data_IF_640567192099
#
_entry.id   IF_640567192099
#
_cell.length_a   1.000
_cell.length_b   1.000
_cell.length_c   1.000
_cell.angle_alpha   90.00
_cell.angle_beta   90.00
_cell.angle_gamma   90.00
#
_symmetry.space_group_name_H-M   'P 1'
#
loop_
_entity.id
_entity.type
_entity.pdbx_description
1 polymer ?
#
# COMPACT_ATOMS: atom_id res chain seq x y z
N UNK A 1 -2.67 6.03 -20.24
CA UNK A 1 -2.24 4.66 -19.41
C UNK A 1 -1.35 5.52 -18.56
N UNK A 2 -2.07 5.51 -17.20
CA UNK A 2 -0.71 6.51 -16.01
C UNK A 2 0.25 5.09 -15.45
N UNK A 3 1.65 5.42 -15.63
CA UNK A 3 2.78 4.40 -15.30
C UNK A 3 2.95 4.29 -14.10
N UNK A 4 2.69 3.10 -13.67
CA UNK A 4 3.03 2.80 -12.43
C UNK A 4 4.01 2.73 -11.77
N UNK A 5 5.02 3.12 -12.28
CA UNK A 5 6.73 3.40 -12.10
C UNK A 5 6.84 4.70 -11.64
N UNK A 6 5.95 5.74 -12.00
CA UNK A 6 5.94 7.13 -11.78
C UNK A 6 5.39 7.23 -10.34
N UNK A 7 4.28 5.92 -9.97
CA UNK A 7 3.48 6.44 -8.33
C UNK A 7 3.99 5.25 -7.78
N UNK A 8 5.93 4.81 -7.92
CA UNK A 8 6.27 3.88 -6.57
C UNK A 8 6.05 4.97 -5.51
N UNK A 9 6.58 5.83 -5.06
CA UNK A 9 6.99 6.96 -3.88
C UNK A 9 5.02 6.58 -3.19
N UNK A 10 4.32 7.10 -3.58
CA UNK A 10 2.83 6.90 -3.83
C UNK A 10 2.66 6.02 -3.10
N UNK A 11 2.38 5.06 -4.01
CA UNK A 11 2.17 3.30 -3.43
C UNK A 11 2.67 2.93 -2.32
N UNK A 12 4.10 3.18 -2.08
CA UNK A 12 5.01 2.77 -1.02
C UNK A 12 4.25 3.39 0.12
N UNK A 13 3.91 5.29 0.39
CA UNK A 13 3.16 5.91 1.41
C UNK A 13 2.03 5.12 1.53
N UNK A 14 1.22 4.50 0.22
CA UNK A 14 -0.02 4.48 0.62
C UNK A 14 -0.13 2.84 1.20
N UNK A 15 0.77 2.52 1.13
CA UNK A 15 0.71 0.71 1.86
C UNK A 15 1.32 1.21 3.90
N UNK A 16 2.12 1.95 3.54
CA UNK A 16 2.91 2.15 5.16
C UNK A 16 1.43 3.05 5.93
N UNK A 17 0.96 3.49 5.36
CA UNK A 17 -0.43 4.35 5.66
C UNK A 17 -1.69 3.14 5.83
N UNK A 18 -1.79 2.48 5.10
CA UNK A 18 -2.73 1.28 5.22
C UNK A 18 -2.77 0.07 6.39
N UNK A 19 -1.51 -0.06 6.40
CA UNK A 19 -1.38 -0.94 7.44
C UNK A 19 -0.98 -0.15 8.84
N UNK A 20 -0.12 1.38 9.02
CA UNK A 20 -0.59 1.67 10.19
C UNK A 20 -1.77 2.47 10.64
N UNK A 21 -2.74 2.27 10.06
CA UNK A 21 -3.93 2.40 10.17
C UNK A 21 -4.63 1.13 10.75
N UNK A 22 -4.97 0.06 9.63
CA UNK A 22 -5.16 -0.86 10.14
C UNK A 22 -4.79 -1.75 11.65
N UNK A 23 -3.25 -1.58 11.76
CA UNK A 23 -2.51 -2.49 12.67
C UNK A 23 -2.22 -1.28 13.69
N UNK A 24 -2.01 -0.35 13.74
CA UNK A 24 -1.48 0.53 14.60
C UNK A 24 0.13 0.62 15.03
N UNK A 25 0.51 0.05 13.60
CA UNK A 25 2.25 -0.60 13.55
C UNK A 25 2.79 0.50 12.63
N UNK A 26 4.29 0.55 12.83
CA UNK A 26 4.54 1.35 11.27
C UNK A 26 5.98 -0.13 10.78
N UNK A 27 5.70 -0.05 9.72
CA UNK A 27 6.26 -1.42 9.10
C UNK A 27 7.36 -1.06 8.18
N UNK A 28 8.92 -1.25 7.84
CA UNK A 28 9.73 -1.12 7.14
C UNK A 28 9.20 -2.05 5.97
N UNK A 29 9.23 -1.42 4.80
CA UNK A 29 8.82 -2.60 3.62
C UNK A 29 9.72 -2.35 2.34
N UNK A 30 10.88 -2.12 2.84
CA UNK A 30 12.30 -2.19 1.69
C UNK A 30 12.42 -3.65 1.77
N UNK A 31 12.54 -3.89 0.42
CA UNK A 31 12.60 -4.88 -0.22
C UNK A 31 11.40 -6.32 0.55
N UNK A 32 10.25 -5.54 0.91
CA UNK A 32 9.22 -7.00 1.00
C UNK A 32 8.32 -6.90 -0.37
N UNK A 33 8.65 -6.28 -1.58
CA UNK A 33 8.20 -6.41 -2.58
C UNK A 33 8.55 -5.52 -3.85
N UNK A 34 8.40 -6.07 -4.98
CA UNK A 34 9.27 -4.85 -6.15
C UNK A 34 8.08 -4.54 -6.80
N UNK A 35 8.91 -3.70 -7.96
CA UNK A 35 8.05 -3.85 -9.14
C UNK A 35 8.68 -4.23 -10.41
N UNK A 36 7.75 -5.15 -11.31
CA UNK A 36 8.32 -5.86 -12.22
C UNK A 36 7.74 -5.78 -13.12
N UNK A 37 7.89 -6.62 -14.50
CA UNK A 37 6.95 -6.65 -15.47
C UNK A 37 6.18 -8.41 -15.40
N UNK A 38 5.45 -8.40 -15.78
CA UNK A 38 4.46 -9.30 -16.24
C UNK A 38 5.05 -9.68 -17.47
N UNK A 39 5.51 -10.90 -17.38
CA UNK A 39 6.43 -11.89 -18.49
C UNK A 39 5.40 -12.00 -19.79
N UNK A 40 4.19 -12.29 -19.64
CA UNK A 40 3.14 -12.21 -20.78
C UNK A 40 2.51 -11.10 -21.13
N UNK A 41 2.21 -10.60 -20.26
CA UNK A 41 1.31 -9.13 -20.32
C UNK A 41 1.68 -8.29 -20.65
N UNK A 42 3.31 -7.98 -20.36
CA UNK A 42 4.11 -6.66 -20.51
C UNK A 42 3.81 -5.33 -19.73
N UNK A 43 2.54 -5.63 -18.41
CA UNK A 43 2.35 -4.35 -18.03
C UNK A 43 3.54 -4.50 -16.35
N UNK A 44 3.51 -3.50 -16.30
CA UNK A 44 4.21 -3.26 -15.13
C UNK A 44 3.26 -4.23 -13.46
N UNK A 45 3.98 -4.88 -12.74
CA UNK A 45 3.08 -5.42 -11.48
C UNK A 45 3.76 -5.18 -10.54
N UNK A 46 3.18 -5.32 -9.03
CA UNK A 46 3.85 -5.92 -7.49
C UNK A 46 4.10 -7.08 -7.55
N UNK A 47 5.57 -7.23 -7.37
CA UNK A 47 5.43 -8.48 -7.18
C UNK A 47 6.21 -8.91 -5.47
N UNK A 48 5.26 -9.84 -4.84
CA UNK A 48 5.53 -9.82 -3.36
C UNK A 48 7.11 -10.74 -3.34
N UNK A 49 7.82 -10.04 -2.04
CA UNK A 49 9.17 -10.57 -1.74
C UNK A 49 9.39 -10.79 -0.49
N UNK A 50 8.54 -10.97 0.43
CA UNK A 50 8.02 -10.68 1.74
C UNK A 50 9.34 -11.88 2.58
N UNK A 51 9.66 -10.93 3.31
CA UNK A 51 10.99 -11.61 4.63
C UNK A 51 10.15 -11.93 5.81
N UNK A 52 10.98 -12.51 6.61
CA UNK A 52 10.64 -13.05 7.32
C UNK A 52 9.86 -12.16 8.15
N UNK A 53 10.08 -10.76 8.47
CA UNK A 53 9.31 -9.97 9.38
C UNK A 53 8.05 -9.36 8.45
N UNK A 54 7.75 -10.46 7.77
CA UNK A 54 6.12 -10.13 7.01
C UNK A 54 5.94 -11.32 7.31
N UNK A 55 6.03 -12.68 6.63
CA UNK A 55 6.09 -13.80 6.75
C UNK A 55 5.54 -14.09 8.74
N UNK A 56 6.02 -13.46 9.25
CA UNK A 56 6.03 -13.97 10.83
C UNK A 56 4.52 -13.14 11.25
N UNK A 57 3.79 -12.72 10.46
CA UNK A 57 2.57 -12.03 11.13
C UNK A 57 1.61 -12.67 10.03
N UNK A 58 0.83 -14.00 9.92
CA UNK A 58 -0.28 -13.91 8.77
C UNK A 58 -1.39 -12.94 8.38
N UNK A 59 -1.82 -12.42 9.37
CA UNK A 59 -2.97 -11.30 9.34
C UNK A 59 -2.04 -9.91 8.22
N UNK A 60 -0.69 -9.64 8.80
CA UNK A 60 0.05 -8.70 7.96
C UNK A 60 -0.54 -9.45 6.63
N UNK A 61 0.44 -10.06 6.36
CA UNK A 61 1.01 -11.24 5.02
C UNK A 61 -0.31 -10.92 4.68
N UNK A 62 -1.43 -11.19 4.67
CA UNK A 62 -3.03 -11.53 3.86
C UNK A 62 -3.32 -10.02 3.80
N UNK A 63 -3.28 -9.22 4.40
CA UNK A 63 -3.56 -7.85 4.14
C UNK A 63 -2.84 -7.32 2.77
N UNK A 64 -1.31 -7.14 3.39
CA UNK A 64 -0.64 -6.51 2.13
C UNK A 64 -0.70 -7.26 0.67
N UNK A 65 -0.79 -8.64 1.17
CA UNK A 65 -1.06 -9.41 -0.58
C UNK A 65 -2.01 -8.84 -1.35
N UNK A 66 -3.18 -8.57 -0.32
CA UNK A 66 -4.58 -7.94 -0.91
C UNK A 66 -4.34 -6.35 -1.54
N UNK A 67 -3.59 -5.83 -0.73
CA UNK A 67 -3.53 -4.79 -1.57
C UNK A 67 -2.75 -4.82 -3.04
N UNK A 68 -1.54 -5.30 -3.00
CA UNK A 68 -1.01 -5.78 -4.34
C UNK A 68 -1.92 -6.31 -4.90
N UNK A 69 -2.38 -7.28 -4.73
CA UNK A 69 -3.48 -8.26 -5.73
C UNK A 69 -5.10 -6.92 -6.20
N UNK A 70 -4.96 -6.09 -5.29
CA UNK A 70 -6.10 -5.07 -5.64
C UNK A 70 -5.65 -3.64 -6.72
N UNK A 71 -4.15 -3.65 -6.92
CA UNK A 71 -3.79 -2.96 -7.44
C UNK A 71 -3.10 -3.74 -8.64
N UNK A 72 -2.53 -5.06 -8.83
CA UNK A 72 -2.22 -5.53 -9.98
C UNK A 72 -3.70 -5.69 -10.82
N UNK A 73 -4.74 -6.28 -10.05
CA UNK A 73 -5.95 -6.44 -11.10
C UNK A 73 -6.36 -5.29 -11.53
N UNK A 74 -5.98 -3.66 -11.40
CA UNK A 74 -6.34 -2.46 -11.72
C UNK A 74 -7.68 -1.95 -10.81
N UNK A 75 -8.03 -2.79 -10.12
CA UNK A 75 -9.58 -2.51 -8.89
C UNK A 75 -9.02 -1.27 -8.40
N UNK A 76 -7.79 -1.20 -8.35
CA UNK A 76 -6.99 -0.10 -7.13
C UNK A 76 -6.34 1.12 -8.16
N UNK A 77 -7.18 2.02 -8.67
CA UNK A 77 -6.15 3.06 -9.59
C UNK A 77 -5.06 4.15 -8.62
N UNK A 78 -4.75 4.90 -9.49
CA UNK A 78 -3.46 5.89 -8.47
C UNK A 78 -4.39 7.05 -8.18
N UNK A 79 -5.33 7.52 -8.85
CA UNK A 79 -6.80 7.98 -8.34
C UNK A 79 -7.40 7.47 -6.95
N UNK A 80 -7.69 6.48 -7.23
CA UNK A 80 -8.20 5.82 -5.43
C UNK A 80 -6.94 5.70 -4.74
N UNK A 81 -5.83 5.54 -4.83
CA UNK A 81 -5.01 5.36 -3.98
C UNK A 81 -4.82 6.84 -3.34
N UNK A 82 -5.18 7.91 -4.55
CA UNK A 82 -4.82 9.45 -3.94
C UNK A 82 -5.77 9.97 -3.05
N UNK A 83 -7.03 9.67 -3.01
CA UNK A 83 -8.10 9.87 -3.07
C UNK A 83 -8.04 9.06 -1.50
N UNK A 84 -7.45 7.99 -1.39
CA UNK A 84 -7.42 7.13 -0.03
C UNK A 84 -6.74 7.80 0.84
N UNK A 85 -5.31 8.55 0.58
CA UNK A 85 -4.29 9.16 1.09
C UNK A 85 -4.69 10.68 1.23
N UNK A 86 -5.84 11.42 0.48
CA UNK A 86 -6.55 12.56 1.57
C UNK A 86 -7.02 11.74 2.21
N UNK A 87 -7.63 10.91 2.53
CA UNK A 87 -8.37 10.53 3.65
C UNK A 87 -7.73 10.63 5.19
N UNK A 88 -6.48 10.04 4.67
CA UNK A 88 -5.69 9.44 6.02
C UNK A 88 -5.14 10.83 6.06
N UNK A 89 -4.53 11.83 5.55
CA UNK A 89 -4.23 13.62 6.19
C UNK A 89 -5.69 13.76 6.59
N UNK A 90 -6.76 14.00 6.17
CA UNK A 90 -8.08 14.40 7.16
C UNK A 90 -8.50 14.00 8.17
N UNK A 91 -8.00 12.27 8.54
CA UNK A 91 -7.90 11.72 9.51
C UNK A 91 -7.29 12.32 10.62
N UNK A 92 -6.05 12.73 10.11
CA UNK A 92 -4.92 13.03 11.18
C UNK A 92 -5.13 14.36 11.52
N UNK A 93 -5.67 15.66 10.62
CA UNK A 93 -5.88 16.09 11.03
C UNK A 93 -7.60 17.16 11.87
N UNK A 94 -7.95 16.12 12.30
CA UNK A 94 -9.23 16.59 13.05
C UNK A 94 -8.74 16.87 14.60
N UNK A 95 -8.93 18.26 15.06
CA UNK A 95 -8.12 18.47 16.16
C UNK A 95 -8.82 17.38 17.30
N UNK A 96 -8.60 17.01 18.40
CA UNK A 96 -9.24 16.50 19.31
C UNK A 96 -9.88 17.49 19.85
N UNK A 97 -11.37 17.58 19.36
CA UNK A 97 -12.11 18.03 20.48
C UNK A 97 -12.11 17.76 21.79
N UNK A 98 -11.57 18.45 22.85
CA UNK A 98 -11.61 18.46 24.09
C UNK A 98 -12.98 18.55 24.36
N UNK A 99 -13.72 17.54 24.88
CA UNK A 99 -15.03 17.89 25.41
C UNK A 99 -14.68 18.19 26.75
N UNK A 100 -14.55 19.60 26.82
CA UNK A 100 -14.71 20.16 28.57
C UNK A 100 -16.04 20.23 29.05
#
# INVERSE_FOLDING_TARGET
MENMLQNIDLIHRYFSASIKDQFRISVDLDGEYIFTQNIVSKKTIIASTFTHKILSDPQLKLFLSALIAEINSGRCTVDAIRNRMRHFDEVRHRPFRRII
#
